data_IF_015083198105
#
_entry.id   IF_015083198105
#
_cell.length_a   1.000
_cell.length_b   1.000
_cell.length_c   1.000
_cell.angle_alpha   90.00
_cell.angle_beta   90.00
_cell.angle_gamma   90.00
#
_symmetry.space_group_name_H-M   'P 1'
#
loop_
_entity.id
_entity.type
_entity.pdbx_description
1 polymer ?
#
# COMPACT_ATOMS: atom_id res chain seq x y z
N UNK A 1 -33.62 29.88 -60.64
CA UNK A 1 -32.39 29.12 -60.68
C UNK A 1 -31.26 30.05 -60.95
N UNK A 2 -30.40 30.25 -59.59
CA UNK A 2 -29.02 30.80 -59.59
C UNK A 2 -28.37 32.09 -59.87
N UNK A 3 -28.72 33.04 -59.75
CA UNK A 3 -27.83 34.01 -58.66
C UNK A 3 -26.25 33.51 -58.72
N UNK A 4 -25.51 34.12 -58.48
CA UNK A 4 -25.05 35.70 -58.52
C UNK A 4 -23.59 35.88 -58.58
N UNK A 5 -22.82 36.35 -58.76
CA UNK A 5 -21.36 37.08 -58.43
C UNK A 5 -21.23 38.39 -58.89
N UNK A 6 -21.49 39.03 -58.26
CA UNK A 6 -20.70 40.80 -58.10
C UNK A 6 -20.65 41.45 -56.82
N UNK A 7 -19.81 42.10 -56.02
CA UNK A 7 -18.82 42.51 -56.39
C UNK A 7 -18.32 43.90 -55.44
N UNK A 8 -17.30 43.77 -55.35
CA UNK A 8 -16.65 44.96 -54.92
C UNK A 8 -16.08 45.49 -53.48
N UNK A 9 -14.90 46.10 -53.37
CA UNK A 9 -14.38 46.86 -52.20
C UNK A 9 -13.80 45.95 -51.20
N UNK A 10 -12.70 46.38 -50.88
CA UNK A 10 -12.17 47.59 -50.50
C UNK A 10 -12.19 48.35 -49.14
N UNK A 11 -10.75 48.50 -48.58
CA UNK A 11 -10.28 49.23 -47.09
C UNK A 11 -10.59 48.25 -45.77
N UNK A 12 -10.19 48.18 -44.94
CA UNK A 12 -8.56 49.43 -44.61
C UNK A 12 -7.65 48.72 -43.42
N UNK A 13 -6.53 49.03 -43.21
CA UNK A 13 -6.05 49.28 -41.74
C UNK A 13 -5.47 48.97 -40.73
N UNK A 14 -4.53 48.58 -40.17
CA UNK A 14 -4.54 48.40 -39.08
C UNK A 14 -4.80 46.99 -37.53
N UNK A 15 -3.65 46.21 -37.37
CA UNK A 15 -2.57 46.41 -35.92
C UNK A 15 -2.34 45.34 -35.99
N UNK A 16 -0.77 45.21 -35.13
CA UNK A 16 -0.38 44.43 -33.90
C UNK A 16 -0.44 43.58 -33.49
N UNK A 17 0.93 42.95 -32.82
CA UNK A 17 1.01 41.74 -31.92
C UNK A 17 1.46 40.14 -32.83
N UNK A 18 2.15 39.23 -32.30
CA UNK A 18 3.39 39.14 -31.71
C UNK A 18 3.65 38.06 -31.88
N UNK A 19 4.89 37.62 -31.73
CA UNK A 19 5.48 36.45 -32.31
C UNK A 19 5.22 35.20 -31.55
N UNK A 20 4.91 34.48 -32.02
CA UNK A 20 5.31 32.79 -31.72
C UNK A 20 4.94 31.81 -33.12
N UNK A 21 5.43 31.50 -34.01
CA UNK A 21 5.73 29.89 -34.70
C UNK A 21 6.82 29.70 -36.05
N UNK A 22 7.60 29.28 -35.49
CA UNK A 22 8.02 28.58 -36.40
C UNK A 22 9.03 26.80 -35.47
N UNK A 23 7.75 26.31 -35.27
CA UNK A 23 8.32 24.17 -35.43
C UNK A 23 9.35 24.55 -36.82
N UNK A 24 10.37 23.70 -36.22
CA UNK A 24 10.14 22.34 -36.76
C UNK A 24 11.90 21.56 -36.73
N UNK A 25 12.39 20.42 -36.11
CA UNK A 25 11.90 19.45 -36.87
C UNK A 25 12.11 18.29 -35.98
N UNK A 26 11.38 17.25 -36.49
CA UNK A 26 11.47 15.44 -36.22
C UNK A 26 11.58 14.91 -35.64
N UNK A 27 10.94 13.53 -34.97
CA UNK A 27 10.03 12.56 -35.81
C UNK A 27 8.89 12.04 -34.79
N UNK A 28 7.91 12.19 -35.73
CA UNK A 28 6.82 11.07 -35.23
C UNK A 28 6.89 9.62 -36.19
N UNK A 29 6.74 8.49 -35.88
CA UNK A 29 6.31 7.50 -35.95
C UNK A 29 5.56 6.71 -34.74
N UNK A 30 4.27 6.66 -35.10
CA UNK A 30 3.40 5.16 -34.31
C UNK A 30 3.29 5.24 -33.12
N UNK A 31 1.69 5.57 -32.37
CA UNK A 31 1.00 4.91 -31.41
C UNK A 31 0.43 3.98 -32.41
N UNK A 32 0.32 2.84 -31.78
CA UNK A 32 -0.50 1.81 -31.95
C UNK A 32 -0.69 1.37 -30.72
N UNK A 33 -1.56 1.51 -30.02
CA UNK A 33 -2.83 0.71 -28.72
C UNK A 33 -2.52 -1.00 -28.61
N UNK A 34 -2.62 -1.14 -27.47
CA UNK A 34 -3.50 -1.49 -26.14
C UNK A 34 -2.81 -1.85 -25.04
N UNK A 35 -2.58 -1.23 -23.79
CA UNK A 35 -2.59 -2.37 -22.43
C UNK A 35 -2.13 -1.57 -21.03
N UNK A 36 -3.70 -1.40 -20.95
CA UNK A 36 -3.51 -0.62 -19.38
C UNK A 36 -3.15 -1.27 -17.95
N UNK A 37 -1.81 -0.64 -17.26
CA UNK A 37 -2.02 -0.68 -15.87
C UNK A 37 -0.55 -0.45 -15.23
N UNK A 38 -1.14 0.70 -14.06
CA UNK A 38 -0.37 0.97 -12.99
C UNK A 38 1.40 0.52 -12.76
N UNK A 39 1.97 1.65 -13.65
CA UNK A 39 3.46 2.16 -12.97
C UNK A 39 3.46 3.12 -11.90
N UNK A 40 2.60 2.29 -10.67
CA UNK A 40 2.56 2.98 -9.73
C UNK A 40 4.15 3.04 -9.14
N UNK A 41 5.25 4.00 -9.97
CA UNK A 41 6.64 3.88 -9.29
C UNK A 41 6.52 3.98 -7.57
N UNK A 42 6.65 3.09 -6.57
CA UNK A 42 6.67 3.26 -5.16
C UNK A 42 7.68 3.91 -5.28
N UNK A 43 7.64 5.37 -4.93
CA UNK A 43 9.28 5.99 -4.51
C UNK A 43 8.79 5.69 -3.08
N UNK A 44 10.47 5.28 -2.82
CA UNK A 44 10.64 4.75 -1.39
C UNK A 44 11.40 5.57 -0.47
N UNK A 45 10.38 7.02 -0.42
CA UNK A 45 10.28 7.99 0.41
C UNK A 45 11.16 7.62 1.59
N UNK A 46 12.22 7.69 2.38
CA UNK A 46 12.98 7.25 3.22
C UNK A 46 12.99 8.13 4.32
N UNK A 47 11.18 8.68 4.72
CA UNK A 47 11.09 9.80 5.29
C UNK A 47 9.56 9.36 6.11
N UNK A 48 10.40 9.32 7.94
CA UNK A 48 9.56 8.90 8.82
C UNK A 48 7.74 8.14 8.78
N UNK A 49 7.70 7.50 9.55
CA UNK A 49 6.61 6.41 10.42
C UNK A 49 5.55 7.05 9.73
N UNK A 50 4.84 6.48 9.03
CA UNK A 50 3.39 6.99 8.40
C UNK A 50 2.10 6.94 9.67
N UNK A 51 2.36 5.92 10.01
CA UNK A 51 1.11 5.72 11.22
C UNK A 51 1.69 4.81 12.86
N UNK A 52 1.29 5.50 13.87
CA UNK A 52 1.51 5.48 14.88
C UNK A 52 1.50 3.88 15.35
N UNK A 53 2.54 3.24 16.16
CA UNK A 53 2.17 2.23 16.80
C UNK A 53 1.88 1.86 18.21
N UNK A 54 1.08 1.21 18.51
CA UNK A 54 0.46 0.58 19.81
C UNK A 54 1.29 -0.56 20.14
N UNK A 55 1.79 -0.52 21.24
CA UNK A 55 2.24 -1.90 21.44
C UNK A 55 1.53 -2.57 22.36
N UNK A 56 1.21 -3.65 22.22
CA UNK A 56 0.44 -5.04 22.43
C UNK A 56 0.83 -5.57 23.86
N UNK A 57 0.22 -5.58 24.80
CA UNK A 57 0.53 -6.23 26.26
C UNK A 57 -0.20 -7.30 26.56
N UNK A 58 0.06 -7.91 26.01
CA UNK A 58 -1.36 -9.71 25.48
C UNK A 58 -2.36 -9.41 25.16
N UNK A 59 -2.89 -10.33 24.77
CA UNK A 59 -4.12 -10.59 24.32
C UNK A 59 -4.47 -10.92 22.66
N UNK A 60 -3.95 -9.89 21.87
CA UNK A 60 -4.05 -9.87 20.40
C UNK A 60 -3.30 -11.51 20.03
N UNK A 61 -4.12 -12.08 19.17
CA UNK A 61 -3.50 -13.74 18.44
C UNK A 61 -4.13 -13.57 17.02
N UNK A 62 -3.08 -14.18 16.15
CA UNK A 62 -3.91 -14.59 15.26
C UNK A 62 -2.65 -15.73 14.24
N UNK A 63 -3.10 -15.70 13.02
CA UNK A 63 -2.50 -16.85 11.85
C UNK A 63 -2.24 -16.06 11.00
N UNK A 64 -0.91 -16.50 10.93
CA UNK A 64 -0.14 -15.92 9.30
C UNK A 64 -0.02 -17.22 8.36
N UNK A 65 -0.14 -17.18 7.01
CA UNK A 65 -0.25 -17.94 5.61
C UNK A 65 -1.32 -19.44 6.44
N UNK A 66 -2.28 -18.71 7.27
CA UNK A 66 -3.26 -19.62 8.24
C UNK A 66 -2.47 -21.06 8.87
N UNK A 67 -1.39 -20.90 8.71
CA UNK A 67 -0.28 -22.48 9.42
C UNK A 67 0.35 -21.73 10.73
N UNK A 68 0.57 -20.87 10.77
CA UNK A 68 1.72 -20.08 11.90
C UNK A 68 0.48 -19.20 13.07
N UNK A 69 0.44 -20.23 13.95
CA UNK A 69 -0.04 -19.17 15.17
C UNK A 69 0.77 -17.56 15.00
N UNK A 70 0.56 -16.64 15.64
CA UNK A 70 1.32 -15.87 15.76
C UNK A 70 0.80 -14.62 16.93
N UNK A 71 1.63 -13.95 17.58
CA UNK A 71 1.15 -12.90 18.60
C UNK A 71 1.69 -11.56 18.29
N UNK A 72 0.88 -10.54 18.80
CA UNK A 72 1.22 -9.60 18.29
C UNK A 72 2.18 -8.75 19.32
N UNK A 73 3.16 -8.01 18.78
CA UNK A 73 3.92 -7.44 19.69
C UNK A 73 3.69 -5.78 19.51
N UNK A 74 3.68 -5.18 18.23
CA UNK A 74 2.84 -4.13 18.40
C UNK A 74 1.96 -4.15 16.65
N UNK A 75 0.75 -3.51 16.59
CA UNK A 75 0.06 -2.73 15.67
C UNK A 75 -0.39 -1.29 15.05
N UNK A 76 -0.78 -1.14 13.88
CA UNK A 76 -0.99 0.58 13.52
C UNK A 76 -1.78 0.36 12.01
N UNK A 77 -2.14 0.99 12.00
CA UNK A 77 -3.41 1.09 10.29
C UNK A 77 -2.62 0.55 9.59
N UNK A 78 -1.19 0.58 9.73
CA UNK A 78 0.01 0.13 7.87
C UNK A 78 0.54 -1.16 7.89
N UNK A 79 -0.18 -1.60 9.12
CA UNK A 79 1.18 -2.81 9.43
C UNK A 79 1.16 -3.04 10.71
N UNK A 80 1.75 -4.46 11.11
CA UNK A 80 1.99 -5.10 12.42
C UNK A 80 3.47 -5.66 12.51
N UNK A 81 3.93 -5.76 13.73
CA UNK A 81 4.84 -6.62 14.33
C UNK A 81 4.20 -7.86 15.29
N UNK A 82 5.06 -8.77 14.56
CA UNK A 82 4.59 -10.20 15.24
C UNK A 82 5.95 -10.90 15.60
N UNK A 83 5.32 -12.23 16.51
CA UNK A 83 5.91 -13.21 17.09
C UNK A 83 5.17 -14.61 16.46
N UNK A 84 6.47 -15.42 15.82
CA UNK A 84 5.61 -17.39 15.06
C UNK A 84 6.99 -17.85 15.34
N UNK A 85 6.22 -19.69 14.74
CA UNK A 85 7.37 -20.66 15.17
C UNK A 85 8.09 -20.44 13.42
N UNK A 86 8.14 -19.78 12.30
CA UNK A 86 8.75 -20.03 11.46
C UNK A 86 9.37 -18.96 10.57
N UNK A 87 10.09 -19.24 9.82
CA UNK A 87 10.95 -17.91 9.13
C UNK A 87 9.84 -17.74 8.24
N UNK A 88 9.39 -16.26 7.93
CA UNK A 88 8.76 -16.04 6.66
C UNK A 88 9.63 -14.90 5.83
N UNK A 89 10.01 -15.19 4.45
CA UNK A 89 10.75 -14.93 3.08
C UNK A 89 10.48 -13.50 3.66
N UNK A 90 11.33 -12.21 3.30
CA UNK A 90 11.28 -10.89 3.06
C UNK A 90 10.65 -10.63 1.93
N UNK A 91 10.00 -9.58 2.08
CA UNK A 91 9.68 -9.20 0.58
C UNK A 91 8.33 -10.04 -0.26
N UNK A 92 7.77 -11.05 0.49
CA UNK A 92 7.01 -12.27 0.38
C UNK A 92 5.93 -11.45 0.52
N UNK A 93 5.00 -11.71 -0.11
CA UNK A 93 3.08 -11.76 0.18
C UNK A 93 3.25 -12.52 1.36
N UNK A 94 2.10 -12.30 2.63
CA UNK A 94 1.55 -13.09 3.23
C UNK A 94 0.64 -12.91 3.68
N UNK A 95 -0.93 -13.97 4.66
CA UNK A 95 -2.25 -13.29 4.53
C UNK A 95 -1.80 -13.51 6.15
N UNK A 96 -2.49 -12.43 6.70
CA UNK A 96 -2.66 -12.20 8.34
C UNK A 96 -4.14 -12.12 8.65
N UNK A 97 -4.59 -13.24 9.10
CA UNK A 97 -5.65 -13.30 9.88
C UNK A 97 -5.36 -12.91 11.46
N UNK A 98 -6.17 -12.04 11.67
CA UNK A 98 -6.42 -11.33 13.23
C UNK A 98 -7.90 -11.32 13.51
N UNK A 99 -8.32 -11.61 14.78
CA UNK A 99 -9.77 -11.91 15.66
C UNK A 99 -9.91 -10.83 16.86
N UNK A 100 -10.51 -10.26 17.04
CA UNK A 100 -10.84 -8.96 18.14
C UNK A 100 -12.37 -9.24 18.07
N UNK A 101 -12.80 -9.17 19.01
CA UNK A 101 -14.00 -9.28 20.11
C UNK A 101 -15.05 -9.74 18.75
N UNK A 102 -14.70 -10.75 18.48
CA UNK A 102 -16.17 -11.73 17.61
C UNK A 102 -15.97 -11.13 16.34
N UNK A 103 -14.93 -10.75 15.66
CA UNK A 103 -14.73 -9.73 14.47
C UNK A 103 -13.21 -10.73 14.10
N UNK A 104 -13.33 -10.73 12.18
CA UNK A 104 -12.09 -11.52 12.05
C UNK A 104 -12.13 -10.39 10.76
N UNK A 105 -10.62 -10.26 10.72
CA UNK A 105 -9.84 -9.34 9.55
C UNK A 105 -8.69 -10.12 9.10
N UNK A 106 -8.95 -10.13 7.46
CA UNK A 106 -8.10 -11.16 6.78
C UNK A 106 -7.48 -9.75 6.14
N UNK A 107 -5.94 -10.17 6.13
CA UNK A 107 -4.94 -8.88 5.82
C UNK A 107 -4.48 -9.58 5.07
N UNK A 108 -3.77 -9.25 3.85
CA UNK A 108 -2.81 -9.42 2.59
C UNK A 108 -0.89 -8.47 3.51
N UNK A 109 -0.45 -8.97 3.04
CA UNK A 109 0.71 -8.71 4.20
C UNK A 109 2.31 -8.48 3.11
N UNK A 110 2.55 -7.50 2.80
CA UNK A 110 3.70 -7.65 2.35
C UNK A 110 5.21 -8.12 3.74
N UNK A 111 5.99 -8.93 3.74
CA UNK A 111 6.92 -8.72 4.59
C UNK A 111 7.78 -8.18 5.04
N UNK A 112 8.70 -6.64 5.70
CA UNK A 112 9.24 -6.46 5.62
C UNK A 112 10.92 -6.78 5.75
N UNK A 113 10.45 -7.33 6.65
CA UNK A 113 11.75 -8.42 7.20
C UNK A 113 11.27 -9.44 8.49
N UNK A 114 12.15 -10.31 8.27
CA UNK A 114 12.10 -11.45 9.20
C UNK A 114 13.05 -12.28 9.72
N UNK A 115 12.97 -12.23 11.07
CA UNK A 115 14.47 -12.32 11.90
C UNK A 115 13.95 -13.07 13.31
N UNK A 116 15.43 -13.89 13.41
CA UNK A 116 14.85 -14.67 14.95
C UNK A 116 15.28 -13.63 16.06
N UNK A 117 14.36 -13.81 17.12
CA UNK A 117 14.23 -13.43 17.82
C UNK A 117 14.49 -13.56 19.39
N UNK A 118 14.23 -14.66 19.26
CA UNK A 118 14.70 -15.41 20.94
C UNK A 118 14.66 -16.95 20.40
N UNK A 119 15.20 -17.97 21.93
CA UNK A 119 14.44 -19.25 21.68
C UNK A 119 12.94 -19.70 23.25
N UNK A 120 12.04 -20.16 22.25
CA UNK A 120 11.19 -20.26 22.85
C UNK A 120 11.23 -21.49 24.06
N UNK A 121 10.99 -21.90 25.01
CA UNK A 121 10.81 -23.37 25.90
C UNK A 121 9.65 -23.90 25.32
N UNK A 122 9.35 -25.03 25.03
CA UNK A 122 8.23 -25.58 25.44
C UNK A 122 7.80 -26.72 26.27
N UNK A 123 6.87 -27.13 26.93
CA UNK A 123 7.01 -28.15 27.95
C UNK A 123 7.19 -29.65 27.91
N UNK A 124 8.00 -29.80 26.65
CA UNK A 124 8.50 -30.97 26.37
C UNK A 124 10.19 -30.56 26.53
N UNK A 125 10.76 -29.53 27.03
CA UNK A 125 12.06 -29.06 27.13
C UNK A 125 12.47 -28.75 25.46
N UNK A 126 11.83 -28.90 24.30
CA UNK A 126 12.64 -28.86 23.55
C UNK A 126 12.80 -27.33 23.52
N UNK A 127 13.84 -26.77 22.70
CA UNK A 127 13.79 -25.01 22.31
C UNK A 127 13.88 -25.14 20.56
N UNK A 128 12.81 -23.61 20.84
CA UNK A 128 12.53 -23.54 19.42
C UNK A 128 12.50 -22.12 19.07
N UNK A 129 12.64 -21.86 17.85
CA UNK A 129 13.20 -20.51 17.14
C UNK A 129 11.45 -19.70 17.11
N UNK A 130 11.77 -18.21 17.87
CA UNK A 130 10.54 -17.48 17.88
C UNK A 130 11.24 -16.57 16.94
N UNK A 131 10.37 -16.36 15.71
CA UNK A 131 10.98 -15.09 14.56
C UNK A 131 10.06 -13.88 14.82
N UNK A 132 10.31 -12.69 14.65
CA UNK A 132 9.45 -11.73 14.67
C UNK A 132 9.65 -11.09 13.43
N UNK A 133 8.43 -10.98 13.11
CA UNK A 133 8.13 -10.30 11.42
C UNK A 133 7.88 -8.82 11.31
N UNK A 134 8.31 -7.96 10.59
CA UNK A 134 7.85 -6.88 10.36
C UNK A 134 6.38 -6.90 9.39
N UNK A 135 5.49 -6.51 9.24
CA UNK A 135 4.26 -6.82 7.92
C UNK A 135 3.93 -5.29 8.00
N UNK A 136 4.30 -5.11 6.49
CA UNK A 136 3.35 -3.85 5.79
C UNK A 136 1.44 -4.24 5.50
N UNK A 137 0.51 -4.07 5.69
CA UNK A 137 -0.49 -4.03 5.10
C UNK A 137 -1.08 -3.35 3.81
N UNK A 138 -1.38 -4.16 2.61
CA UNK A 138 -1.54 -4.07 1.41
C UNK A 138 -2.88 -4.55 0.97
N UNK A 139 -3.08 -3.67 -0.22
CA UNK A 139 -4.78 -3.88 -0.32
C UNK A 139 -5.96 -3.91 0.68
N UNK A 140 -5.73 -3.72 1.57
CA UNK A 140 -6.69 -3.46 3.13
C UNK A 140 -7.61 -3.55 2.94
N UNK A 141 -8.86 -4.11 2.41
CA UNK A 141 -10.42 -3.93 2.41
C UNK A 141 -10.80 -2.58 3.62
N UNK A 142 -11.63 -2.19 3.46
CA UNK A 142 -12.47 -1.35 4.33
C UNK A 142 -13.07 -2.00 5.54
N UNK A 143 -13.71 -3.16 5.54
CA UNK A 143 -13.81 -4.22 6.20
C UNK A 143 -12.93 -4.07 7.69
N UNK A 144 -11.62 -4.53 6.91
CA UNK A 144 -10.81 -5.14 7.46
C UNK A 144 -10.14 -3.69 8.21
N UNK A 145 -9.88 -2.45 7.40
CA UNK A 145 -9.26 -1.51 8.33
C UNK A 145 -10.27 -1.09 9.53
N UNK A 146 -11.79 -0.94 9.52
CA UNK A 146 -12.40 -1.12 10.41
C UNK A 146 -12.07 -1.73 11.42
N UNK A 147 -12.25 -3.11 11.36
CA UNK A 147 -11.23 -4.17 12.69
C UNK A 147 -10.16 -3.93 13.25
N UNK A 148 -8.89 -3.47 12.21
CA UNK A 148 -8.18 -2.76 12.60
C UNK A 148 -8.03 -1.36 13.26
N UNK A 149 -8.85 -0.39 13.32
CA UNK A 149 -9.48 0.93 14.09
C UNK A 149 -9.95 0.75 15.31
N UNK A 150 -10.52 -0.29 15.40
CA UNK A 150 -11.24 -0.47 16.30
C UNK A 150 -10.63 -0.87 17.01
N UNK A 151 -9.54 -2.26 16.93
CA UNK A 151 -8.36 -3.03 17.81
C UNK A 151 -7.73 -1.79 18.17
N UNK A 152 -6.94 -0.61 17.68
CA UNK A 152 -6.18 0.31 18.03
C UNK A 152 -7.44 1.09 18.88
N UNK A 153 -8.30 1.35 18.85
CA UNK A 153 -9.27 2.37 19.54
C UNK A 153 -8.99 1.62 21.19
N UNK A 154 -9.71 0.43 20.76
CA UNK A 154 -9.64 -0.79 22.18
C UNK A 154 -8.26 -0.66 23.28
N UNK A 155 -6.89 -0.68 22.56
CA UNK A 155 -5.67 -0.73 22.87
C UNK A 155 -5.74 0.94 23.39
N UNK A 156 -5.78 1.84 23.17
CA UNK A 156 -5.68 3.61 23.77
C UNK A 156 -6.46 2.89 25.02
N UNK A 157 -7.30 2.64 25.27
CA UNK A 157 -8.54 2.72 26.29
C UNK A 157 -7.76 2.11 27.89
N UNK A 158 -6.94 0.81 27.39
CA UNK A 158 -6.34 -0.08 28.08
C UNK A 158 -4.67 0.48 29.06
N UNK A 159 -4.36 1.38 27.76
CA UNK A 159 -2.87 1.90 28.53
C UNK A 159 -2.92 3.00 28.97
#
# INVERSE_FOLDING_TARGET
>A
MALWKGRFRGQSERAMMDDRDELTQLETVALTDVGEDAGLLHETNGGRRRYRRWVIRGGLSGCIDAAHGASFVNISLGGALIEHSSMIRPGSIAFLTVAFQGQEAGLKCRVVRSEVHRYGVRPTEDRHLVYRSGLEFVDTSEASLRVIDKTIESLKVAA
#
